data_IF_137396265072
#
_entry.id   IF_137396265072
#
_cell.length_a   1.000
_cell.length_b   1.000
_cell.length_c   1.000
_cell.angle_alpha   90.00
_cell.angle_beta   90.00
_cell.angle_gamma   90.00
#
_symmetry.space_group_name_H-M   'P 1'
#
loop_
_entity.id
_entity.type
_entity.pdbx_description
1 polymer ?
#
# COMPACT_ATOMS: atom_id res chain seq x y z
N UNK A 1 -36.30 30.17 -46.37
CA UNK A 1 -36.14 30.42 -47.35
C UNK A 1 -35.10 31.25 -46.55
N UNK A 2 -33.62 31.22 -47.37
CA UNK A 2 -32.53 32.24 -47.02
C UNK A 2 -31.93 33.00 -45.24
N UNK A 3 -31.09 32.13 -44.40
CA UNK A 3 -29.60 32.54 -44.62
C UNK A 3 -29.20 33.95 -44.65
N UNK A 4 -28.33 34.40 -43.53
CA UNK A 4 -26.90 35.17 -43.57
C UNK A 4 -27.15 35.33 -42.12
N UNK A 5 -25.62 35.14 -41.05
CA UNK A 5 -24.47 35.02 -41.43
C UNK A 5 -24.00 36.32 -41.32
N UNK A 6 -23.07 36.58 -40.12
CA UNK A 6 -22.19 37.90 -39.82
C UNK A 6 -20.97 37.03 -38.59
N UNK A 7 -19.94 36.98 -39.37
CA UNK A 7 -19.01 36.78 -38.20
C UNK A 7 -18.11 37.93 -39.12
N UNK A 8 -16.38 38.06 -38.45
CA UNK A 8 -16.19 38.54 -37.17
C UNK A 8 -15.74 40.10 -37.11
N UNK A 9 -15.37 40.74 -35.95
CA UNK A 9 -14.53 41.42 -35.72
C UNK A 9 -13.09 40.60 -34.86
N UNK A 10 -12.00 40.59 -36.00
CA UNK A 10 -10.61 40.17 -34.92
C UNK A 10 -9.93 41.35 -34.77
N UNK A 11 -9.77 41.66 -33.49
CA UNK A 11 -8.78 42.62 -33.04
C UNK A 11 -6.95 41.63 -32.58
N UNK A 12 -6.43 41.62 -33.74
CA UNK A 12 -5.16 41.04 -33.34
C UNK A 12 -4.70 42.39 -32.06
N UNK A 13 -3.96 41.81 -30.91
CA UNK A 13 -2.80 42.36 -30.18
C UNK A 13 -1.85 41.90 -29.64
N UNK A 14 -0.64 42.10 -30.29
CA UNK A 14 0.47 41.22 -30.26
C UNK A 14 1.41 42.08 -28.87
N UNK A 15 1.62 41.51 -28.09
CA UNK A 15 2.62 42.04 -27.22
C UNK A 15 3.36 40.90 -26.31
N UNK A 16 4.69 40.66 -26.69
CA UNK A 16 5.61 39.64 -26.28
C UNK A 16 6.37 40.71 -25.19
N UNK A 17 6.42 40.02 -24.27
CA UNK A 17 7.62 39.63 -23.10
C UNK A 17 7.16 39.22 -21.66
N UNK A 18 7.42 38.35 -20.94
CA UNK A 18 7.11 38.22 -19.45
C UNK A 18 7.08 37.02 -18.98
N UNK A 19 8.58 36.31 -18.47
CA UNK A 19 8.43 34.57 -18.15
C UNK A 19 7.61 34.42 -16.92
N UNK A 20 6.19 33.95 -17.13
CA UNK A 20 5.54 33.76 -16.36
C UNK A 20 5.22 32.32 -16.30
N UNK A 21 5.36 32.12 -14.83
CA UNK A 21 4.86 30.36 -14.38
C UNK A 21 3.49 30.14 -14.73
N UNK A 22 3.40 29.05 -15.41
CA UNK A 22 2.31 28.03 -16.07
C UNK A 22 1.11 28.46 -15.15
N UNK A 23 -0.04 28.44 -16.02
CA UNK A 23 -1.42 28.45 -14.39
C UNK A 23 -1.55 26.77 -13.88
N UNK A 24 -1.72 26.94 -12.68
CA UNK A 24 -2.22 25.95 -11.90
C UNK A 24 -2.95 24.63 -13.18
N UNK A 25 -2.43 23.87 -13.51
CA UNK A 25 -3.37 22.50 -14.74
C UNK A 25 -4.60 22.47 -13.56
N UNK A 26 -5.74 23.15 -13.74
CA UNK A 26 -6.98 22.07 -13.00
C UNK A 26 -7.30 20.77 -13.89
N UNK A 27 -7.08 19.59 -13.31
CA UNK A 27 -7.07 18.53 -14.08
C UNK A 27 -8.66 18.83 -14.80
N UNK A 28 -8.59 18.83 -15.71
CA UNK A 28 -9.88 18.53 -16.48
C UNK A 28 -10.57 17.27 -16.86
N UNK A 29 -11.76 17.25 -16.17
CA UNK A 29 -12.42 16.03 -16.30
C UNK A 29 -12.00 15.05 -17.71
N UNK A 30 -11.51 13.64 -17.51
CA UNK A 30 -11.38 12.96 -18.85
C UNK A 30 -12.82 11.94 -18.76
N UNK A 31 -13.52 12.13 -20.09
CA UNK A 31 -14.10 11.21 -19.64
C UNK A 31 -13.83 9.26 -19.44
N UNK A 32 -15.18 8.87 -18.77
CA UNK A 32 -14.26 7.34 -17.82
C UNK A 32 -15.16 6.28 -18.97
N UNK A 33 -13.74 5.65 -19.07
CA UNK A 33 -14.06 4.41 -19.30
C UNK A 33 -14.25 3.72 -18.35
N UNK A 34 -15.47 3.28 -17.73
CA UNK A 34 -15.97 2.24 -16.59
C UNK A 34 -15.10 0.73 -17.13
N UNK A 35 -14.36 0.87 -16.45
CA UNK A 35 -13.52 -0.51 -15.51
C UNK A 35 -12.94 -0.64 -14.83
N UNK A 36 -13.61 -1.80 -14.44
CA UNK A 36 -13.85 -2.14 -12.69
C UNK A 36 -12.33 -2.66 -12.64
N UNK A 37 -11.87 -2.22 -11.79
CA UNK A 37 -10.47 -2.57 -11.54
C UNK A 37 -10.19 -3.48 -10.09
N UNK A 38 -9.52 -4.60 -10.00
CA UNK A 38 -9.27 -5.44 -9.02
C UNK A 38 -8.14 -4.79 -8.39
N UNK A 39 -8.24 -4.98 -7.01
CA UNK A 39 -7.35 -4.25 -5.81
C UNK A 39 -7.07 -5.39 -4.89
N UNK A 40 -5.99 -5.80 -4.40
CA UNK A 40 -5.36 -6.64 -3.20
C UNK A 40 -5.18 -5.72 -1.95
N UNK A 41 -5.92 -5.80 -0.74
CA UNK A 41 -5.63 -4.91 0.37
C UNK A 41 -4.66 -5.71 1.49
N UNK A 42 -3.71 -5.17 2.01
CA UNK A 42 -2.75 -6.20 3.27
C UNK A 42 -2.97 -4.87 4.79
N UNK A 43 -2.99 -5.73 5.56
CA UNK A 43 -2.89 -4.66 6.61
C UNK A 43 -1.87 -4.87 7.22
N UNK A 44 -1.62 -3.76 8.20
CA UNK A 44 -0.61 -3.43 9.40
C UNK A 44 -0.56 -4.27 10.52
N UNK A 45 0.52 -4.40 11.23
CA UNK A 45 1.00 -4.79 12.10
C UNK A 45 -0.23 -5.25 12.83
N UNK A 46 -0.89 -6.76 13.72
CA UNK A 46 -1.79 -6.73 14.54
C UNK A 46 -3.43 -6.91 13.86
N UNK A 47 -3.54 -6.24 12.16
CA UNK A 47 -4.31 -6.39 11.32
C UNK A 47 -3.95 -7.96 10.26
N UNK A 48 -4.11 -9.03 10.98
CA UNK A 48 -4.06 -10.27 9.80
C UNK A 48 -4.88 -10.16 8.82
N UNK A 49 -6.42 -9.92 8.72
CA UNK A 49 -6.90 -9.74 8.02
C UNK A 49 -8.08 -8.57 7.92
N UNK A 50 -7.68 -7.48 6.94
CA UNK A 50 -8.61 -6.20 7.07
C UNK A 50 -9.84 -6.50 6.55
N UNK A 51 -10.43 -5.70 7.46
CA UNK A 51 -12.10 -5.68 7.18
C UNK A 51 -12.92 -4.85 5.67
N UNK A 52 -13.99 -5.49 5.39
CA UNK A 52 -14.59 -4.80 4.57
C UNK A 52 -14.43 -3.20 4.28
N UNK A 53 -14.82 -2.50 6.02
CA UNK A 53 -14.64 -1.32 5.86
C UNK A 53 -13.39 -0.87 5.49
N UNK A 54 -12.32 -1.22 6.01
CA UNK A 54 -10.80 -0.70 6.30
C UNK A 54 -10.69 -1.47 3.90
N UNK A 55 -11.17 -1.81 3.46
CA UNK A 55 -10.68 -2.57 1.77
C UNK A 55 -11.28 -1.14 1.40
N UNK A 56 -12.40 -0.62 1.80
CA UNK A 56 -13.64 0.34 1.13
C UNK A 56 -12.72 1.48 1.21
N UNK A 57 -12.60 1.89 2.99
CA UNK A 57 -11.95 3.25 3.11
C UNK A 57 -10.67 3.54 2.43
N UNK A 58 -9.62 2.29 2.50
CA UNK A 58 -8.17 2.78 1.66
C UNK A 58 -9.00 3.00 0.21
N UNK A 59 -9.52 2.12 -0.23
CA UNK A 59 -10.14 2.10 -2.00
C UNK A 59 -10.35 4.21 -2.35
N UNK A 60 -11.37 4.57 -1.50
CA UNK A 60 -11.81 5.65 -1.17
C UNK A 60 -10.72 6.32 -0.99
N UNK A 61 -10.12 6.49 -0.20
CA UNK A 61 -9.16 7.49 -0.11
C UNK A 61 -7.59 7.84 -0.97
N UNK A 62 -7.80 6.32 -1.28
CA UNK A 62 -5.98 6.26 -1.63
C UNK A 62 -5.78 5.82 -3.26
N UNK A 63 -6.43 5.02 -3.51
CA UNK A 63 -6.97 4.49 -4.96
C UNK A 63 -7.96 4.97 -6.03
N UNK A 64 -8.95 5.66 -5.59
CA UNK A 64 -9.63 6.12 -6.56
C UNK A 64 -8.89 7.80 -6.75
N UNK A 65 -8.19 8.21 -5.82
CA UNK A 65 -7.85 9.07 -6.68
C UNK A 65 -6.59 8.94 -8.04
N UNK A 66 -6.25 7.97 -7.77
CA UNK A 66 -4.97 7.51 -9.15
C UNK A 66 -5.77 6.73 -10.03
N UNK A 67 -7.39 7.14 -10.15
CA UNK A 67 -7.72 6.12 -11.50
C UNK A 67 -9.02 4.48 -11.06
N UNK A 68 -8.80 3.77 -9.84
CA UNK A 68 -8.82 2.88 -9.33
C UNK A 68 -10.62 3.62 -9.49
N UNK A 69 -11.35 2.43 -10.09
CA UNK A 69 -13.18 2.03 -10.15
C UNK A 69 -13.46 0.88 -10.05
N UNK A 70 -13.89 0.73 -8.82
CA UNK A 70 -14.64 -0.39 -8.41
C UNK A 70 -15.80 -0.71 -8.58
N UNK A 71 -16.52 0.70 -9.20
CA UNK A 71 -18.25 1.02 -9.28
C UNK A 71 -18.63 1.34 -7.71
N UNK A 72 -20.23 1.82 -8.37
CA UNK A 72 -20.56 1.50 -6.59
C UNK A 72 -21.12 0.56 -5.37
N UNK A 73 -20.74 1.20 -4.84
CA UNK A 73 -20.91 0.39 -3.31
C UNK A 73 -20.22 -1.35 -3.36
N UNK A 74 -19.00 -1.24 -3.74
CA UNK A 74 -17.97 -2.27 -4.03
C UNK A 74 -18.17 -3.54 -3.24
N UNK A 75 -18.30 -4.68 -3.68
CA UNK A 75 -18.31 -5.61 -2.03
C UNK A 75 -16.62 -6.19 -2.22
N UNK A 76 -16.18 -6.83 -0.39
CA UNK A 76 -15.38 -7.05 -1.03
C UNK A 76 -15.13 -8.52 -0.27
N UNK A 77 -14.58 -9.43 -0.81
CA UNK A 77 -13.92 -10.86 -0.44
C UNK A 77 -12.54 -10.86 0.31
N UNK A 78 -11.97 -12.33 1.26
CA UNK A 78 -11.04 -12.95 1.65
C UNK A 78 -10.82 -13.80 0.57
N UNK A 79 -9.60 -13.44 0.24
CA UNK A 79 -9.06 -14.42 -0.55
C UNK A 79 -8.43 -15.74 0.11
N UNK A 80 -8.77 -16.88 -0.65
CA UNK A 80 -8.56 -18.02 -0.14
C UNK A 80 -9.81 -18.61 0.38
N UNK A 81 -10.98 -17.81 0.87
CA UNK A 81 -11.74 -18.31 1.61
C UNK A 81 -13.20 -18.12 0.48
N UNK A 82 -13.48 -19.18 -0.03
CA UNK A 82 -15.19 -19.86 -0.51
C UNK A 82 -14.25 -18.85 -1.99
N UNK A 83 -15.64 -18.62 -2.73
CA UNK A 83 -15.26 -17.77 -4.31
C UNK A 83 -15.50 -16.33 -3.74
N UNK A 84 -13.77 -15.68 -4.14
CA UNK A 84 -13.51 -14.42 -3.83
C UNK A 84 -13.62 -14.14 -5.61
N UNK A 85 -14.87 -13.31 -5.84
CA UNK A 85 -14.56 -12.33 -7.17
C UNK A 85 -14.83 -10.95 -6.99
N UNK A 86 -14.58 -10.26 -6.25
CA UNK A 86 -15.32 -9.29 -5.89
C UNK A 86 -14.17 -8.12 -5.93
N UNK A 87 -14.16 -6.86 -6.50
CA UNK A 87 -13.01 -5.91 -6.86
C UNK A 87 -12.28 -5.99 -5.82
N UNK A 88 -12.37 -5.78 -4.41
CA UNK A 88 -12.34 -5.49 -3.06
C UNK A 88 -11.95 -6.66 -2.33
N UNK A 89 -10.19 -7.07 -2.97
CA UNK A 89 -10.11 -8.53 -2.44
C UNK A 89 -8.86 -8.08 -0.76
N UNK A 90 -9.37 -9.15 0.17
CA UNK A 90 -8.56 -8.77 1.40
C UNK A 90 -7.63 -9.73 1.42
N UNK A 91 -5.97 -9.82 1.89
CA UNK A 91 -5.03 -10.45 1.62
C UNK A 91 -5.04 -10.66 3.10
N UNK A 92 -5.41 -12.46 4.08
CA UNK A 92 -5.09 -12.67 4.93
C UNK A 92 -3.26 -12.62 5.15
N UNK A 93 -2.57 -11.95 6.21
CA UNK A 93 -0.80 -11.94 6.34
C UNK A 93 -1.01 -12.55 8.00
N UNK A 94 -0.10 -12.75 8.41
CA UNK A 94 0.13 -12.87 9.65
C UNK A 94 0.03 -11.85 10.72
N UNK A 95 0.66 -10.73 9.87
CA UNK A 95 0.23 -9.01 10.65
C UNK A 95 1.41 -9.46 12.22
N UNK A 96 2.29 -10.28 12.61
CA UNK A 96 2.33 -10.37 13.34
C UNK A 96 3.45 -9.04 14.52
N UNK A 97 3.68 -9.17 15.50
CA UNK A 97 4.76 -7.27 15.76
C UNK A 97 6.06 -7.82 15.41
N UNK A 98 6.51 -9.13 15.48
CA UNK A 98 7.68 -9.77 14.84
C UNK A 98 7.54 -9.81 13.16
N UNK A 99 8.07 -8.70 13.00
CA UNK A 99 7.80 -8.09 11.51
C UNK A 99 8.42 -8.74 10.56
N UNK A 100 9.68 -9.19 10.59
CA UNK A 100 10.63 -10.01 9.55
C UNK A 100 10.26 -10.91 9.38
N UNK A 101 9.77 -12.58 9.52
CA UNK A 101 9.23 -12.87 9.21
C UNK A 101 7.72 -13.04 8.32
N UNK A 102 7.56 -12.28 9.38
CA UNK A 102 5.61 -11.95 8.94
C UNK A 102 5.54 -10.90 7.62
N UNK A 103 6.75 -10.36 7.63
CA UNK A 103 6.37 -9.41 5.92
C UNK A 103 7.00 -10.19 4.87
N UNK A 104 7.69 -11.03 5.55
CA UNK A 104 8.12 -12.58 4.28
C UNK A 104 7.00 -13.55 3.76
N UNK A 105 6.12 -13.65 4.66
CA UNK A 105 5.08 -15.00 4.47
C UNK A 105 3.82 -13.88 4.10
N UNK A 106 3.61 -12.71 4.69
CA UNK A 106 2.74 -11.61 3.54
C UNK A 106 2.90 -11.24 2.24
N UNK A 107 4.43 -10.92 1.90
CA UNK A 107 4.89 -11.04 0.29
C UNK A 107 4.44 -12.23 -0.33
N UNK A 108 5.01 -13.59 -0.25
CA UNK A 108 4.47 -14.52 -0.13
C UNK A 108 3.11 -14.92 -0.51
N UNK A 109 2.09 -14.60 0.05
CA UNK A 109 0.56 -14.08 -0.35
C UNK A 109 0.28 -13.20 -1.66
N UNK A 110 0.99 -12.22 -1.23
CA UNK A 110 0.93 -11.20 -2.54
C UNK A 110 1.01 -11.62 -3.56
N UNK A 111 2.83 -12.16 -4.05
CA UNK A 111 3.46 -13.01 -5.13
C UNK A 111 2.10 -13.77 -5.41
N UNK A 112 1.44 -15.05 -5.15
CA UNK A 112 0.64 -15.92 -4.84
C UNK A 112 -0.47 -15.18 -5.82
N UNK A 113 -0.86 -14.01 -5.08
CA UNK A 113 -2.52 -13.75 -5.22
C UNK A 113 -2.50 -12.82 -6.39
N UNK A 114 -1.30 -12.18 -6.88
CA UNK A 114 -1.17 -11.50 -8.00
C UNK A 114 -0.88 -12.22 -9.40
N UNK A 115 -0.08 -13.37 -9.38
CA UNK A 115 0.11 -14.66 -10.49
C UNK A 115 -1.21 -15.38 -10.30
N UNK A 116 -1.74 -15.65 -9.44
CA UNK A 116 -3.25 -16.00 -9.81
C UNK A 116 -4.05 -15.44 -10.30
N UNK A 117 -4.21 -13.71 -9.91
CA UNK A 117 -5.17 -13.33 -10.77
C UNK A 117 -4.78 -12.51 -12.31
N UNK A 118 -3.13 -12.73 -12.35
CA UNK A 118 -2.86 -12.55 -13.90
C UNK A 118 -3.15 -13.46 -15.01
N UNK A 119 -3.08 -14.69 -14.49
CA UNK A 119 -2.90 -16.12 -15.04
C UNK A 119 -5.05 -16.32 -15.18
N UNK A 120 -5.26 -15.84 -14.19
CA UNK A 120 -6.88 -16.13 -14.66
C UNK A 120 -7.50 -15.13 -15.70
N UNK A 121 -6.31 -13.52 -15.61
CA UNK A 121 -7.41 -12.69 -16.41
C UNK A 121 -6.04 -11.91 -17.04
N UNK A 122 -5.12 -13.01 -18.20
CA UNK A 122 -4.39 -11.98 -19.11
C UNK A 122 -4.18 -11.23 -19.58
N UNK A 123 -5.46 -10.93 -20.21
CA UNK A 123 -5.79 -9.48 -21.08
C UNK A 123 -6.37 -8.28 -20.18
N UNK A 124 -6.56 -8.78 -18.74
CA UNK A 124 -7.26 -7.58 -18.08
C UNK A 124 -6.73 -6.32 -17.44
N UNK A 125 -5.38 -6.37 -17.57
CA UNK A 125 -4.29 -5.41 -17.30
C UNK A 125 -3.66 -5.08 -17.86
N UNK A 126 -3.62 -3.57 -17.63
CA UNK A 126 -2.22 -2.47 -18.67
C UNK A 126 -1.97 -1.61 -18.04
N UNK A 127 -1.42 -0.25 -18.45
CA UNK A 127 -1.00 1.04 -17.99
C UNK A 127 -1.46 1.66 -17.21
N UNK A 128 -2.68 1.40 -17.89
CA UNK A 128 -4.01 2.79 -17.91
C UNK A 128 -4.71 1.93 -16.69
N UNK A 129 -4.65 0.58 -16.59
CA UNK A 129 -5.49 -0.52 -15.79
C UNK A 129 -4.94 -1.21 -15.12
N UNK A 130 -3.71 -0.91 -14.25
CA UNK A 130 -3.36 -2.07 -13.85
C UNK A 130 -4.17 -2.65 -12.55
N UNK A 131 -3.58 -3.83 -12.06
CA UNK A 131 -3.77 -4.46 -10.84
C UNK A 131 -3.51 -3.65 -9.48
N UNK A 132 -4.24 -3.63 -8.74
CA UNK A 132 -3.87 -2.73 -7.41
C UNK A 132 -3.41 -3.48 -6.24
N UNK A 133 -2.10 -3.03 -5.28
CA UNK A 133 -1.94 -3.73 -4.33
C UNK A 133 -1.63 -2.59 -3.12
N UNK A 134 -2.70 -2.81 -2.25
CA UNK A 134 -2.65 -1.46 -1.38
C UNK A 134 -1.83 -2.46 0.04
N UNK A 135 -1.17 -1.71 0.23
CA UNK A 135 -0.35 -2.09 1.80
C UNK A 135 -0.33 -0.84 2.81
N UNK A 136 -0.44 -1.58 4.23
CA UNK A 136 0.05 -0.15 5.24
C UNK A 136 0.65 -0.70 5.93
N UNK A 137 1.83 -0.01 6.58
CA UNK A 137 3.01 -0.13 7.39
C UNK A 137 3.70 -1.32 6.85
N UNK A 138 3.76 -2.57 7.68
CA UNK A 138 4.33 -4.07 7.05
C UNK A 138 3.41 -4.30 6.41
N UNK A 139 2.77 -4.18 5.66
CA UNK A 139 1.30 -4.46 4.73
C UNK A 139 2.45 -3.71 3.32
N UNK A 140 3.02 -2.95 3.96
CA UNK A 140 3.47 -2.05 2.82
C UNK A 140 5.13 -2.61 2.74
N UNK A 141 5.61 -3.26 3.44
CA UNK A 141 7.05 -3.91 3.52
C UNK A 141 6.63 -5.13 3.05
N UNK A 142 5.80 -5.94 3.25
CA UNK A 142 5.34 -6.96 2.13
C UNK A 142 5.30 -6.63 0.71
N UNK A 143 4.56 -5.32 0.34
CA UNK A 143 4.43 -5.22 -0.79
C UNK A 143 5.50 -4.98 -1.56
N UNK A 144 6.53 -4.56 -0.81
CA UNK A 144 8.16 -3.99 -1.07
C UNK A 144 8.58 -5.44 -1.26
N UNK A 145 8.71 -6.16 -0.53
CA UNK A 145 9.38 -7.37 -0.40
C UNK A 145 8.91 -8.09 -2.29
N UNK A 146 7.69 -8.38 -1.92
CA UNK A 146 6.97 -8.95 -3.18
C UNK A 146 7.15 -8.55 -4.82
N UNK A 147 7.43 -7.14 -4.58
CA UNK A 147 8.05 -6.77 -5.55
C UNK A 147 9.10 -6.95 -6.27
N UNK A 148 10.56 -7.47 -5.74
CA UNK A 148 11.36 -8.41 -6.19
C UNK A 148 11.35 -9.64 -6.37
N UNK A 149 10.32 -10.56 -6.23
CA UNK A 149 9.81 -11.43 -6.57
C UNK A 149 9.21 -11.93 -7.96
N UNK A 150 8.31 -10.77 -7.87
CA UNK A 150 7.74 -10.92 -8.95
C UNK A 150 7.98 -10.17 -10.38
N UNK A 151 9.03 -8.85 -9.81
CA UNK A 151 10.00 -8.34 -11.03
C UNK A 151 11.28 -9.49 -11.61
N UNK A 152 11.65 -10.36 -10.62
CA UNK A 152 12.60 -11.96 -10.63
C UNK A 152 11.90 -12.46 -11.28
N UNK A 153 10.29 -13.05 -11.45
CA UNK A 153 9.84 -14.00 -12.29
C UNK A 153 9.28 -13.35 -13.39
N UNK A 154 9.23 -11.98 -13.98
CA UNK A 154 9.12 -11.49 -14.83
C UNK A 154 7.52 -11.08 -15.65
N UNK A 155 6.78 -10.79 -14.40
CA UNK A 155 5.63 -9.82 -14.40
C UNK A 155 6.48 -8.09 -15.36
N UNK A 156 5.03 -8.44 -15.96
CA UNK A 156 5.89 -6.62 -16.77
C UNK A 156 5.24 -5.94 -15.73
N UNK A 157 6.05 -4.34 -15.69
CA UNK A 157 5.66 -3.43 -14.31
C UNK A 157 4.46 -2.78 -15.20
N UNK A 158 4.12 -2.99 -16.29
CA UNK A 158 3.02 -1.85 -16.53
C UNK A 158 2.07 -2.55 -15.62
N UNK A 159 1.33 -4.26 -15.50
CA UNK A 159 0.38 -4.71 -15.17
C UNK A 159 -0.44 -4.56 -13.47
N UNK A 160 1.21 -3.87 -12.82
CA UNK A 160 0.74 -3.69 -10.97
C UNK A 160 1.41 -2.23 -10.69
N UNK A 161 0.38 -1.48 -10.05
CA UNK A 161 0.42 -0.81 -9.16
C UNK A 161 0.52 -1.10 -7.73
N UNK A 162 1.25 -0.35 -6.88
CA UNK A 162 1.67 -0.61 -5.65
C UNK A 162 1.00 0.53 -4.65
N UNK A 163 0.24 0.80 -3.93
CA UNK A 163 -0.16 1.88 -2.90
C UNK A 163 0.17 1.44 -1.81
N UNK A 164 1.33 2.03 -1.12
CA UNK A 164 1.17 2.00 0.42
C UNK A 164 1.12 3.41 1.38
N UNK A 165 0.71 3.20 2.24
CA UNK A 165 0.45 4.41 3.53
C UNK A 165 1.32 3.68 4.30
N UNK A 166 2.47 4.63 4.96
CA UNK A 166 3.32 4.36 6.14
C UNK A 166 4.64 3.40 5.86
N UNK A 167 4.64 3.43 5.24
CA UNK A 167 5.72 2.63 4.39
C UNK A 167 7.02 2.40 5.42
N UNK A 168 7.32 1.09 6.06
CA UNK A 168 8.58 1.47 7.10
C UNK A 168 10.02 1.56 6.14
N UNK A 169 9.78 0.63 4.56
CA UNK A 169 10.65 0.65 4.06
C UNK A 169 11.12 1.37 2.67
N UNK A 170 10.10 2.57 2.66
CA UNK A 170 10.22 3.65 1.17
C UNK A 170 11.53 4.34 1.15
N UNK A 171 11.81 5.21 0.08
CA UNK A 171 12.27 5.54 -0.27
C UNK A 171 13.51 6.41 0.45
N UNK A 172 12.22 7.33 1.05
CA UNK A 172 12.82 8.24 2.02
C UNK A 172 13.31 7.66 3.38
N UNK A 173 12.72 6.32 3.88
CA UNK A 173 13.02 5.75 5.14
C UNK A 173 13.87 4.84 4.88
N UNK A 174 15.21 4.85 4.30
CA UNK A 174 16.30 4.79 3.61
C UNK A 174 17.32 5.06 4.80
N UNK A 175 17.48 5.02 6.22
CA UNK A 175 18.00 4.89 7.42
C UNK A 175 19.07 3.44 7.00
N UNK A 176 20.51 3.46 6.43
CA UNK A 176 21.82 2.49 6.86
C UNK A 176 21.50 1.81 8.03
N UNK A 177 20.73 2.70 9.00
CA UNK A 177 20.40 2.13 10.25
C UNK A 177 18.95 1.33 10.89
N UNK A 178 18.39 0.99 10.17
CA UNK A 178 17.04 0.32 10.45
C UNK A 178 17.87 -1.00 10.87
N UNK A 179 19.10 -0.86 11.27
CA UNK A 179 20.03 -2.33 12.13
C UNK A 179 21.09 -1.45 13.24
N UNK A 180 20.31 -0.75 13.94
CA UNK A 180 20.90 0.05 15.19
C UNK A 180 20.76 0.90 16.15
N UNK A 181 19.79 0.70 16.70
CA UNK A 181 18.99 1.08 18.36
C UNK A 181 18.92 -0.73 19.19
N UNK A 182 19.89 -1.40 19.64
CA UNK A 182 19.85 -2.16 21.25
C UNK A 182 18.35 -1.66 21.64
N UNK A 183 16.95 -2.80 21.47
CA UNK A 183 16.40 -3.44 21.88
C UNK A 183 16.35 -4.93 21.63
N UNK A 184 16.37 -5.48 22.31
CA UNK A 184 16.22 -7.05 22.20
C UNK A 184 15.06 -7.69 21.51
N UNK A 185 15.35 -8.21 20.75
CA UNK A 185 15.14 -8.63 19.08
C UNK A 185 12.98 -9.11 19.18
N UNK A 186 12.04 -8.44 20.21
CA UNK A 186 11.25 -8.19 20.13
C UNK A 186 10.11 -8.25 18.47
N UNK A 187 10.69 -7.98 18.12
CA UNK A 187 10.30 -7.29 16.75
C UNK A 187 10.76 -7.80 14.83
N UNK A 188 11.69 -8.96 15.77
CA UNK A 188 12.28 -9.38 14.22
C UNK A 188 13.13 -8.91 13.00
N UNK A 189 13.13 -7.91 13.92
CA UNK A 189 13.91 -6.65 12.52
C UNK A 189 14.99 -6.82 11.97
N UNK A 190 16.16 -7.80 12.30
CA UNK A 190 17.20 -8.06 11.66
C UNK A 190 17.33 -8.93 10.03
N UNK A 191 15.93 -9.13 10.35
CA UNK A 191 15.39 -9.55 8.46
C UNK A 191 15.03 -8.98 7.72
N UNK A 192 15.08 -7.75 8.21
CA UNK A 192 14.26 -6.67 7.50
C UNK A 192 15.62 -5.59 7.26
N UNK A 193 17.10 -5.87 7.48
CA UNK A 193 18.03 -5.70 7.13
C UNK A 193 18.18 -5.29 5.78
N UNK A 194 18.43 -3.95 5.18
CA UNK A 194 18.52 -4.01 3.21
C UNK A 194 17.37 -3.98 2.77
N UNK A 195 15.98 -3.80 3.29
CA UNK A 195 14.69 -4.42 2.39
C UNK A 195 14.87 -2.55 2.03
N UNK A 196 14.12 -2.40 0.77
CA UNK A 196 13.55 -0.91 0.61
C UNK A 196 12.96 -1.26 -0.40
N UNK A 197 12.00 0.23 -0.99
CA UNK A 197 10.95 -0.13 -1.69
C UNK A 197 11.51 -0.15 -2.81
N UNK A 198 11.78 -0.95 -4.16
CA UNK A 198 12.44 -1.00 -5.09
C UNK A 198 12.23 0.43 -6.03
N UNK A 199 12.64 1.17 -6.42
CA UNK A 199 12.31 2.37 -7.36
C UNK A 199 12.37 1.99 -9.22
N UNK A 200 12.41 1.14 -9.62
CA UNK A 200 12.47 0.54 -10.93
C UNK A 200 12.17 -0.86 -11.74
N UNK A 201 11.36 -1.23 -10.55
CA UNK A 201 10.04 -2.25 -10.40
C UNK A 201 9.24 -2.56 -11.10
N UNK A 202 8.49 -1.85 -10.44
CA UNK A 202 7.00 -1.21 -10.90
C UNK A 202 6.57 0.26 -10.09
N UNK A 203 5.31 0.50 -10.46
CA UNK A 203 4.85 1.82 -10.41
C UNK A 203 4.72 1.53 -8.93
N UNK A 204 4.86 3.09 -8.19
CA UNK A 204 4.57 2.51 -6.53
C UNK A 204 3.88 4.53 -6.07
N UNK A 205 3.14 4.21 -5.62
CA UNK A 205 2.41 5.69 -4.72
C UNK A 205 2.87 5.51 -3.40
N UNK A 206 3.13 6.17 -2.87
CA UNK A 206 3.76 6.14 -1.29
C UNK A 206 3.28 7.23 -0.37
N UNK A 207 2.32 7.31 0.35
CA UNK A 207 1.88 8.26 1.10
C UNK A 207 2.20 8.20 2.57
N UNK A 208 2.56 9.22 2.77
CA UNK A 208 3.15 9.59 4.21
C UNK A 208 2.49 10.93 5.01
N UNK A 209 2.00 10.91 6.64
CA UNK A 209 1.78 11.75 6.97
C UNK A 209 2.56 12.36 7.74
N UNK A 210 3.02 13.71 8.18
CA UNK A 210 3.98 14.13 9.24
C UNK A 210 3.74 14.18 10.50
N UNK A 211 5.14 13.12 10.44
CA UNK A 211 5.59 13.22 12.64
C UNK A 211 5.16 11.55 12.58
N UNK A 212 4.26 10.35 11.52
CA UNK A 212 4.32 9.32 11.05
C UNK A 212 5.78 9.29 11.67
N UNK A 213 6.52 8.11 12.68
CA UNK A 213 7.72 7.72 12.90
C UNK A 213 8.16 6.17 11.99
N UNK A 214 7.23 5.61 11.53
CA UNK A 214 7.71 4.46 10.52
C UNK A 214 8.10 4.76 9.56
N UNK A 215 7.44 6.05 8.75
CA UNK A 215 8.47 6.88 7.37
C UNK A 215 8.80 7.93 7.65
N UNK A 216 9.13 8.37 8.84
CA UNK A 216 10.17 9.34 9.39
C UNK A 216 11.31 9.13 10.21
N UNK A 217 12.74 8.72 10.26
CA UNK A 217 13.25 8.13 10.96
C UNK A 217 13.79 9.42 11.87
N UNK A 218 13.49 10.35 12.25
CA UNK A 218 14.14 11.34 12.47
C UNK A 218 12.63 12.00 13.30
N UNK A 219 11.83 11.38 12.96
CA UNK A 219 10.67 11.81 13.80
C UNK A 219 10.57 11.85 15.37
N UNK A 220 10.23 12.87 16.08
CA UNK A 220 10.43 12.90 17.78
C UNK A 220 9.01 12.66 18.23
N UNK A 221 8.14 11.99 17.45
CA UNK A 221 6.61 12.05 18.08
C UNK A 221 6.69 10.67 19.53
N UNK A 222 6.57 11.30 20.36
CA UNK A 222 6.22 10.13 21.60
C UNK A 222 5.39 9.16 21.60
N UNK A 223 3.96 9.15 20.61
CA UNK A 223 3.02 8.76 20.54
C UNK A 223 2.85 8.43 19.16
N UNK A 224 4.04 8.42 18.23
CA UNK A 224 3.66 8.46 16.64
C UNK A 224 3.68 7.23 16.32
N UNK A 225 3.69 6.08 16.79
CA UNK A 225 3.23 4.68 16.15
C UNK A 225 1.52 4.37 16.38
N UNK A 226 1.30 5.16 17.75
CA UNK A 226 -0.30 5.26 18.11
C UNK A 226 -1.15 6.44 17.80
N UNK A 227 -0.59 7.41 17.34
CA UNK A 227 -1.30 8.37 16.93
C UNK A 227 -1.38 8.70 15.09
N UNK A 228 0.01 8.92 14.87
CA UNK A 228 0.10 10.02 13.94
C UNK A 228 -0.06 8.29 12.41
N UNK A 229 0.54 7.61 12.91
CA UNK A 229 0.79 6.30 12.10
C UNK A 229 -0.74 5.64 11.84
N UNK A 230 -1.83 5.78 12.82
CA UNK A 230 -3.34 5.41 13.02
C UNK A 230 -4.09 6.14 12.20
N UNK A 231 -3.87 7.46 11.88
CA UNK A 231 -4.37 8.38 11.41
C UNK A 231 -4.86 8.41 9.57
N UNK A 232 -4.74 7.28 9.05
CA UNK A 232 -4.19 7.50 7.65
C UNK A 232 -5.92 6.99 7.29
N UNK A 233 -6.54 5.83 7.67
CA UNK A 233 -8.05 5.92 7.38
C UNK A 233 -8.79 6.44 7.50
N UNK A 234 -8.45 7.66 8.53
CA UNK A 234 -9.60 8.42 9.41
C UNK A 234 -9.42 10.11 8.44
N UNK A 235 -8.51 10.07 7.59
CA UNK A 235 -8.57 11.18 6.82
C UNK A 235 -9.59 11.74 5.76
N UNK A 236 -9.84 12.57 5.18
CA UNK A 236 -10.77 12.83 4.23
C UNK A 236 -10.54 12.67 2.81
N UNK A 237 -11.08 12.94 1.75
CA UNK A 237 -10.60 12.81 0.27
C UNK A 237 -9.86 14.44 -0.05
N UNK A 238 -10.16 15.29 1.16
CA UNK A 238 -9.83 16.57 0.80
C UNK A 238 -8.33 16.82 1.16
N UNK A 239 -8.55 15.93 2.36
CA UNK A 239 -6.94 15.84 2.91
C UNK A 239 -6.04 14.94 2.08
N UNK A 240 -6.29 14.20 1.84
CA UNK A 240 -5.35 13.33 1.24
C UNK A 240 -4.83 13.75 -0.21
N UNK A 241 -5.65 14.78 -0.87
CA UNK A 241 -5.95 15.40 -1.99
C UNK A 241 -4.63 16.73 -1.63
N UNK A 242 -4.45 17.17 -0.39
CA UNK A 242 -3.53 18.33 0.04
C UNK A 242 -2.43 18.10 0.00
N UNK A 243 -1.43 17.90 -0.39
CA UNK A 243 -0.30 17.20 -0.29
C UNK A 243 1.20 17.99 -1.25
N UNK A 244 1.95 17.30 -1.05
CA UNK A 244 3.66 17.62 -1.77
C UNK A 244 3.81 16.10 -2.58
N UNK A 245 3.76 16.41 -3.97
CA UNK A 245 4.42 15.26 -4.64
C UNK A 245 5.54 15.60 -5.02
N UNK A 246 6.70 14.11 -4.67
CA UNK A 246 8.28 13.52 -5.51
C UNK A 246 7.62 12.53 -6.03
N UNK A 247 9.23 12.38 -6.73
CA UNK A 247 9.06 11.18 -7.12
C UNK A 247 10.56 10.84 -7.58
N UNK A 248 10.84 9.54 -6.83
CA UNK A 248 12.13 8.77 -7.36
C UNK A 248 11.96 7.60 -7.93
N UNK A 249 12.67 7.42 -9.36
CA UNK A 249 11.98 6.68 -10.25
C UNK A 249 10.71 5.97 -10.76
N UNK A 250 10.09 5.32 -9.90
CA UNK A 250 9.34 4.73 -10.48
C UNK A 250 8.13 4.83 -9.29
N UNK A 251 8.65 5.64 -7.89
CA UNK A 251 7.75 5.53 -6.61
C UNK A 251 7.16 7.54 -6.94
N UNK A 252 6.48 7.33 -6.54
CA UNK A 252 5.61 8.69 -6.28
C UNK A 252 5.35 8.64 -4.96
N UNK A 253 5.83 9.66 -4.20
CA UNK A 253 5.99 10.05 -3.13
C UNK A 253 5.31 11.32 -2.54
N UNK A 254 3.87 10.97 -1.74
CA UNK A 254 2.78 11.84 -1.33
C UNK A 254 3.01 12.30 0.05
N UNK A 255 3.33 13.37 0.70
CA UNK A 255 3.97 13.89 1.72
C UNK A 255 2.47 14.73 2.10
N UNK A 256 1.15 14.27 2.38
CA UNK A 256 0.18 14.57 2.91
C UNK A 256 0.15 15.73 3.72
N UNK A 257 -0.40 16.70 3.71
CA UNK A 257 -0.12 18.30 4.18
C UNK A 257 -0.38 18.12 5.95
N UNK A 258 0.19 18.14 6.83
CA UNK A 258 -0.48 18.05 8.53
C UNK A 258 -1.47 19.23 8.58
N UNK A 259 -2.24 19.94 7.73
CA UNK A 259 -2.86 20.83 7.86
C UNK A 259 -4.36 21.07 8.12
N UNK A 260 -4.56 19.65 9.12
CA UNK A 260 -5.69 19.50 9.38
C UNK A 260 -6.07 18.91 11.00
N UNK A 261 -7.09 18.75 11.47
CA UNK A 261 -7.60 18.17 12.82
C UNK A 261 -7.00 16.62 12.55
N UNK A 262 -5.80 16.77 12.98
CA UNK A 262 -4.77 15.36 13.41
C UNK A 262 -6.19 14.82 14.60
N UNK A 263 -6.54 15.10 15.47
CA UNK A 263 -7.69 14.24 16.78
C UNK A 263 -8.87 13.79 15.71
N UNK A 264 -9.55 14.56 15.58
CA UNK A 264 -10.44 13.64 14.79
C UNK A 264 -10.14 12.92 13.42
N UNK A 265 -9.11 13.01 12.86
CA UNK A 265 -8.53 11.95 12.17
C UNK A 265 -8.11 10.58 12.70
N UNK A 266 -7.23 10.75 13.91
CA UNK A 266 -7.01 9.65 14.66
C UNK A 266 -8.62 9.35 14.97
N UNK A 267 -9.43 9.91 15.44
CA UNK A 267 -10.69 9.08 16.20
C UNK A 267 -11.35 8.70 14.81
N UNK A 268 -11.39 9.27 13.76
CA UNK A 268 -12.50 8.68 12.60
C UNK A 268 -11.86 7.60 11.80
N UNK A 269 -10.29 7.11 12.06
CA UNK A 269 -9.77 5.27 11.54
C UNK A 269 -10.03 4.61 12.07
N UNK A 270 -10.25 4.69 13.57
CA UNK A 270 -11.49 3.60 14.11
C UNK A 270 -12.52 3.23 13.79
N UNK A 271 -13.44 4.00 12.87
CA UNK A 271 -14.82 3.52 12.96
C UNK A 271 -14.33 3.26 10.81
N UNK A 272 -13.45 3.36 10.15
CA UNK A 272 -12.82 3.49 9.12
C UNK A 272 -12.07 1.89 8.69
N UNK A 273 -12.21 1.13 9.47
CA UNK A 273 -11.70 -0.19 9.73
C UNK A 273 -10.68 -1.07 10.52
N UNK A 274 -10.12 0.04 11.54
CA UNK A 274 -9.43 -0.45 12.60
C UNK A 274 -10.27 -1.12 14.20
N UNK A 275 -11.12 -0.73 14.20
CA UNK A 275 -11.98 -1.42 15.32
C UNK A 275 -12.60 -2.67 14.96
N UNK A 276 -13.18 -2.80 13.00
CA UNK A 276 -13.79 -4.00 12.71
C UNK A 276 -12.41 -5.01 12.23
N UNK A 277 -11.26 -5.19 12.21
CA UNK A 277 -10.32 -5.38 11.81
C UNK A 277 -9.47 -6.76 12.46
N UNK A 278 -9.52 -7.02 13.84
CA UNK A 278 -9.66 -8.16 14.61
C UNK A 278 -8.39 -7.62 14.86
N UNK A 279 -7.99 -6.03 15.70
CA UNK A 279 -6.73 -5.51 16.07
C UNK A 279 -6.41 -6.45 17.47
N UNK A 280 -7.39 -6.89 18.09
CA UNK A 280 -7.47 -7.89 19.45
C UNK A 280 -6.61 -9.55 19.24
N UNK A 281 -7.06 -10.06 18.10
CA UNK A 281 -6.80 -11.06 17.85
C UNK A 281 -5.04 -11.12 17.54
N UNK A 282 -4.53 -10.17 16.60
CA UNK A 282 -4.00 -9.98 16.04
C UNK A 282 -2.59 -9.42 16.72
N UNK A 283 -3.41 -8.99 18.24
CA UNK A 283 -2.18 -8.76 19.31
C UNK A 283 -1.72 -10.37 20.28
N UNK A 284 -3.05 -10.88 20.07
CA UNK A 284 -3.07 -12.62 20.83
C UNK A 284 -1.87 -13.30 19.95
N UNK A 285 -2.43 -13.45 18.74
CA UNK A 285 -1.16 -14.48 17.31
C UNK A 285 -0.05 -13.68 18.09
N UNK A 286 0.49 -12.38 17.77
CA UNK A 286 1.78 -11.69 17.95
C UNK A 286 2.24 -12.80 19.40
N UNK A 287 1.91 -12.79 20.61
CA UNK A 287 2.07 -13.25 21.87
C UNK A 287 2.27 -15.02 21.18
N UNK A 288 1.50 -15.68 20.77
CA UNK A 288 1.88 -17.19 20.50
C UNK A 288 2.64 -17.15 19.82
N UNK A 289 3.46 -16.15 18.73
CA UNK A 289 4.65 -16.68 17.56
C UNK A 289 5.54 -16.10 18.19
N UNK A 290 5.61 -15.34 19.54
CA UNK A 290 6.70 -15.27 20.73
C UNK A 290 7.15 -16.34 20.82
N UNK A 291 6.39 -17.00 21.19
CA UNK A 291 6.35 -18.32 22.11
C UNK A 291 7.28 -19.62 20.85
N UNK A 292 6.58 -19.68 19.68
CA UNK A 292 7.04 -20.70 18.85
C UNK A 292 8.35 -20.19 18.55
N UNK A 293 8.79 -19.23 18.04
CA UNK A 293 9.96 -18.62 17.94
C UNK A 293 10.85 -18.69 18.79
N UNK A 294 10.69 -18.51 20.27
CA UNK A 294 11.43 -18.96 21.20
C UNK A 294 12.12 -20.46 21.70
N UNK A 295 10.98 -20.86 20.90
CA UNK A 295 11.28 -22.58 21.23
C UNK A 295 11.65 -23.16 19.90
N UNK A 296 12.11 -22.28 18.61
CA UNK A 296 12.54 -23.38 17.28
C UNK A 296 11.27 -23.74 16.15
N UNK A 297 10.39 -23.16 16.31
CA UNK A 297 9.24 -23.70 15.37
C UNK A 297 8.29 -22.89 15.18
N UNK A 298 8.73 -21.79 14.42
CA UNK A 298 8.31 -20.47 13.96
C UNK A 298 7.00 -21.18 12.67
N UNK A 299 7.83 -22.32 11.51
CA UNK A 299 6.84 -22.29 10.35
C UNK A 299 5.58 -23.43 11.19
N UNK A 300 5.67 -24.02 12.41
CA UNK A 300 4.62 -24.69 13.05
C UNK A 300 3.55 -23.99 13.08
N UNK A 301 3.60 -22.62 13.48
CA UNK A 301 3.10 -21.61 13.79
C UNK A 301 2.23 -21.20 12.22
N UNK A 302 3.22 -20.84 11.46
CA UNK A 302 2.44 -20.79 10.39
C UNK A 302 1.62 -21.04 9.52
N UNK A 303 1.92 -22.42 9.44
CA UNK A 303 1.04 -23.86 8.89
C UNK A 303 0.07 -24.58 9.52
N UNK A 304 0.15 -24.60 10.87
CA UNK A 304 -0.95 -25.11 11.55
C UNK A 304 -2.05 -24.11 12.59
N UNK A 305 -1.55 -22.83 12.53
CA UNK A 305 -2.62 -22.35 13.28
C UNK A 305 -2.42 -21.44 12.63
N UNK A 306 -1.87 -20.87 11.55
CA UNK A 306 -2.44 -19.61 10.29
C UNK A 306 -3.24 -20.35 8.91
N UNK A 307 -3.02 -21.37 8.92
CA UNK A 307 -3.71 -22.68 7.68
C UNK A 307 -2.61 -21.70 6.80
N UNK A 308 -1.42 -20.95 6.03
CA UNK A 308 -1.09 -20.49 6.05
C UNK A 308 0.01 -21.59 4.72
N UNK A 309 0.37 -21.24 3.44
CA UNK A 309 1.23 -22.73 2.56
C UNK A 309 2.77 -22.45 2.58
N UNK A 310 3.40 -22.76 3.59
CA UNK A 310 4.19 -22.58 3.97
C UNK A 310 5.79 -22.35 2.54
N UNK A 311 5.03 -23.27 1.46
CA UNK A 311 6.27 -23.70 0.53
C UNK A 311 6.33 -22.60 -0.47
N UNK A 312 5.43 -21.30 -0.49
CA UNK A 312 5.77 -20.12 -0.84
C UNK A 312 6.27 -19.20 -0.47
N UNK A 313 6.26 -19.17 0.52
CA UNK A 313 7.27 -18.52 2.16
C UNK A 313 8.29 -18.88 1.85
N UNK A 314 8.88 -20.30 1.65
CA UNK A 314 10.18 -20.92 1.08
C UNK A 314 11.26 -20.18 -0.03
N UNK A 315 10.09 -20.06 -1.27
CA UNK A 315 10.62 -19.57 -2.27
C UNK A 315 11.10 -18.31 -2.14
N UNK A 316 10.33 -18.01 -1.51
CA UNK A 316 10.34 -16.02 -0.97
C UNK A 316 11.63 -16.00 -0.48
N UNK A 317 11.71 -17.13 0.85
CA UNK A 317 12.64 -16.88 1.57
C UNK A 317 14.01 -17.08 0.77
N UNK A 318 14.10 -18.05 0.11
CA UNK A 318 15.58 -18.48 -0.63
C UNK A 318 15.80 -17.51 -1.70
N UNK A 319 14.66 -16.75 -2.43
CA UNK A 319 15.22 -15.42 -3.01
C UNK A 319 16.13 -14.70 -2.41
N UNK A 320 15.68 -14.28 -0.88
CA UNK A 320 16.09 -13.32 -0.46
C UNK A 320 17.28 -13.77 0.54
N UNK A 321 17.40 -14.77 1.07
CA UNK A 321 18.05 -15.63 2.29
C UNK A 321 18.25 -17.03 1.07
N UNK A 322 19.19 -16.90 0.10
CA UNK A 322 20.12 -18.29 -0.87
C UNK A 322 20.70 -18.83 0.21
N UNK A 323 20.42 -20.10 0.17
CA UNK A 323 21.32 -21.13 1.02
C UNK A 323 22.23 -20.96 0.18
N UNK A 324 23.89 -20.55 0.06
CA UNK A 324 24.89 -20.67 -0.78
C UNK A 324 25.41 -21.79 -1.57
N UNK A 325 25.78 -22.11 -2.40
CA UNK A 325 25.82 -23.12 -3.37
C UNK A 325 26.50 -24.41 -2.96
#
# INVERSE_FOLDING_TARGET
MLTKAFAPIAIAGTVAGGVLAGPPAYAAHADINLLAGTAFFVGPTTLSTPSPTFAQTAADLFLQPLGFDAGDDPTSCVVGIGDCDAPLRVLSTPALIQQGHSSFVGAAEIVRAVHAELDANPDAYDADNPLWVFGWSQGATAGSIAMAQLAHDGIDPELVHFVFIGNPVGADTASTDMGGASSSDLFDTGLLSGVQTPNDWFTVTDYTIPGDPVTDPASTSALGLFYEHMMYLGLTPDQVANHIATTDGMITDIDISGDFDQFDAWLNAWSHGLIDSGWWEGIFYSVVAFFYSAFGNIEDFFGDWLGIDWGGVEDTLDFWFPVEP
#
